data_IF_860028399108
#
_entry.id   IF_860028399108
#
_cell.length_a   1.000
_cell.length_b   1.000
_cell.length_c   1.000
_cell.angle_alpha   90.00
_cell.angle_beta   90.00
_cell.angle_gamma   90.00
#
_symmetry.space_group_name_H-M   'P 1'
#
loop_
_entity.id
_entity.type
_entity.pdbx_description
1 polymer ?
#
# COMPACT_ATOMS: atom_id res chain seq x y z
N UNK A 1 2.36 2.56 -13.23
CA UNK A 1 1.24 1.70 -12.25
C UNK A 1 2.20 2.92 -10.82
N UNK A 2 1.20 3.38 -9.75
CA UNK A 2 1.76 3.56 -9.07
C UNK A 2 1.87 3.06 -7.87
N UNK A 3 3.25 2.71 -6.97
CA UNK A 3 3.16 2.07 -5.71
C UNK A 3 3.84 2.86 -4.71
N UNK A 4 3.76 2.15 -3.33
CA UNK A 4 3.36 2.99 -2.18
C UNK A 4 3.91 2.45 -1.44
N UNK A 5 5.33 2.81 -0.07
CA UNK A 5 5.82 1.72 1.29
C UNK A 5 4.91 2.87 2.45
N UNK A 6 4.59 1.49 3.32
CA UNK A 6 4.61 2.34 4.44
C UNK A 6 5.61 1.41 5.68
N UNK A 7 5.71 2.25 6.35
CA UNK A 7 7.00 1.78 6.98
C UNK A 7 5.85 0.98 8.34
N UNK A 8 6.47 -0.38 8.92
CA UNK A 8 5.71 -0.81 9.66
C UNK A 8 5.56 -1.11 11.15
N UNK A 9 6.30 0.20 11.72
CA UNK A 9 6.49 0.57 12.61
C UNK A 9 6.38 1.94 12.96
N UNK A 10 6.01 3.10 11.78
CA UNK A 10 5.97 4.19 11.94
C UNK A 10 4.55 4.15 11.15
N UNK A 11 3.86 5.54 11.33
CA UNK A 11 2.56 5.62 10.68
C UNK A 11 3.31 6.79 9.33
N UNK A 12 4.40 6.39 8.58
CA UNK A 12 4.81 6.90 7.44
C UNK A 12 4.71 5.78 6.20
N UNK A 13 3.79 7.20 5.38
CA UNK A 13 3.59 6.08 3.85
C UNK A 13 3.82 7.13 2.76
N UNK A 14 4.69 6.20 1.78
CA UNK A 14 5.79 7.43 0.94
C UNK A 14 5.05 6.86 -0.37
N UNK A 15 4.47 7.63 -1.23
CA UNK A 15 4.14 7.40 -2.68
C UNK A 15 5.30 7.17 -3.63
N UNK A 16 5.45 6.37 -4.50
CA UNK A 16 6.54 6.13 -5.91
C UNK A 16 5.85 5.84 -7.00
N UNK A 17 6.15 6.20 -8.25
CA UNK A 17 5.58 6.28 -9.65
C UNK A 17 5.89 4.59 -9.81
N UNK A 18 6.80 3.75 -9.57
CA UNK A 18 7.16 2.45 -9.70
C UNK A 18 7.91 1.68 -8.35
N UNK A 19 7.49 0.13 -8.58
CA UNK A 19 8.05 -0.71 -7.66
C UNK A 19 9.25 -0.63 -7.19
N UNK A 20 10.40 -0.26 -8.26
CA UNK A 20 11.31 -0.28 -8.48
C UNK A 20 12.17 1.26 -7.51
N UNK A 21 11.63 1.70 -7.96
CA UNK A 21 11.82 3.44 -6.38
C UNK A 21 11.28 3.01 -5.21
N UNK A 22 10.22 2.71 -4.90
CA UNK A 22 9.37 2.18 -3.71
C UNK A 22 10.33 1.28 -2.85
N UNK A 23 11.04 -0.10 -3.69
CA UNK A 23 11.88 -0.61 -3.04
C UNK A 23 13.48 -0.36 -2.80
N UNK A 24 13.78 0.42 -4.04
CA UNK A 24 15.23 1.15 -3.50
C UNK A 24 14.94 2.22 -2.53
N UNK A 25 14.12 2.96 -2.21
CA UNK A 25 14.04 3.64 -1.08
C UNK A 25 14.03 2.81 0.37
N UNK A 26 13.30 1.94 0.46
CA UNK A 26 13.15 0.84 1.85
C UNK A 26 14.26 0.24 1.87
N UNK A 27 15.08 -0.28 1.35
CA UNK A 27 16.37 -0.56 0.88
C UNK A 27 18.06 0.62 1.17
N UNK A 28 17.80 1.65 0.09
CA UNK A 28 18.90 2.31 0.91
C UNK A 28 18.75 3.24 2.01
N UNK A 29 17.12 3.93 2.13
CA UNK A 29 17.24 4.89 3.07
C UNK A 29 16.05 4.47 4.30
N UNK A 30 15.49 3.62 3.77
CA UNK A 30 14.77 2.82 5.00
C UNK A 30 15.34 2.09 6.01
N UNK A 31 16.51 1.63 5.53
CA UNK A 31 16.83 0.55 6.45
C UNK A 31 16.49 -0.76 6.27
N UNK A 32 15.99 -1.05 5.31
CA UNK A 32 15.47 -2.81 4.47
C UNK A 32 14.46 -2.57 4.17
N UNK A 33 14.06 -3.74 3.25
CA UNK A 33 12.71 -3.91 3.10
C UNK A 33 11.89 -4.75 4.56
N UNK A 34 12.88 -5.19 5.11
CA UNK A 34 12.14 -5.51 6.32
C UNK A 34 11.32 -4.47 7.30
N UNK A 35 11.74 -3.21 7.33
CA UNK A 35 10.72 -2.19 7.80
C UNK A 35 9.88 -1.43 7.32
N UNK A 36 9.25 -2.14 5.91
CA UNK A 36 8.43 -1.34 5.05
C UNK A 36 7.87 -2.36 3.97
N UNK A 37 6.13 -2.01 3.88
CA UNK A 37 5.73 -2.96 3.36
C UNK A 37 5.46 -2.43 1.86
N UNK A 38 5.81 -2.76 0.82
CA UNK A 38 5.59 -2.30 -0.86
C UNK A 38 4.24 -2.87 -1.03
N UNK A 39 3.01 -1.34 -1.52
CA UNK A 39 2.50 -1.84 -2.22
C UNK A 39 2.12 -1.50 -3.22
N UNK A 40 1.03 -1.76 -4.02
CA UNK A 40 0.69 -1.08 -5.15
C UNK A 40 -0.37 0.11 -4.89
N UNK A 41 0.06 1.39 -5.00
CA UNK A 41 -1.20 2.62 -4.58
C UNK A 41 -2.18 2.70 -5.44
N UNK A 42 -2.02 1.64 -6.62
CA UNK A 42 -3.79 1.70 -7.11
C UNK A 42 -4.71 0.27 -6.49
N UNK A 43 -3.94 -0.71 -5.82
CA UNK A 43 -3.81 -1.70 -5.47
C UNK A 43 -4.17 -1.32 -3.92
N UNK A 44 -4.91 -0.48 -3.53
CA UNK A 44 -5.76 -0.33 -2.17
C UNK A 44 -6.87 -1.70 -2.42
N UNK A 45 -6.55 -2.35 -1.43
CA UNK A 45 -7.38 -3.57 -1.48
C UNK A 45 -8.75 -3.27 -1.43
N UNK A 46 -9.63 -3.80 -2.30
CA UNK A 46 -11.16 -4.21 -1.81
C UNK A 46 -11.10 -4.67 -0.39
N UNK A 47 -10.92 -3.81 0.81
CA UNK A 47 -10.70 -4.03 1.81
C UNK A 47 -12.43 -4.80 1.91
N UNK A 48 -12.54 -5.92 1.93
CA UNK A 48 -13.36 -6.94 2.06
C UNK A 48 -14.93 -6.04 1.66
N UNK A 49 -15.08 -5.95 0.35
CA UNK A 49 -16.24 -5.49 -0.10
C UNK A 49 -17.27 -6.39 0.04
N UNK A 50 -17.56 -6.18 2.37
CA UNK A 50 -19.12 -6.76 2.44
C UNK A 50 -19.42 -6.26 1.05
N UNK A 51 -19.96 -7.39 -0.15
CA UNK A 51 -21.01 -7.68 -0.52
C UNK A 51 -22.25 -7.73 0.47
N UNK A 52 -22.91 -6.29 1.08
CA UNK A 52 -23.90 -6.20 1.46
C UNK A 52 -24.65 -6.10 0.26
N UNK A 53 -25.38 -7.83 0.09
CA UNK A 53 -26.45 -7.96 -0.75
C UNK A 53 -27.70 -6.91 -0.87
N UNK A 54 -27.56 -6.96 -1.84
CA UNK A 54 -29.32 -6.14 -2.45
C UNK A 54 -30.53 -6.44 -2.23
N UNK A 55 -31.00 -5.36 -1.49
CA UNK A 55 -32.39 -5.15 -1.80
C UNK A 55 -33.13 -4.52 -0.07
N UNK A 56 -33.57 -3.16 0.02
CA UNK A 56 -34.36 -3.19 0.49
C UNK A 56 -35.23 -2.10 0.05
N UNK A 57 -36.15 -1.85 -0.89
CA UNK A 57 -37.49 -0.65 -1.37
C UNK A 57 -38.55 -0.59 -0.54
N UNK A 58 -38.49 -0.04 0.40
CA UNK A 58 -39.90 0.66 0.78
C UNK A 58 -40.08 1.92 1.63
#
# INVERSE_FOLDING_TARGET
MAYKITHVSRAQEIRFPTQAAAEHYADRLGGGLDKWQVREAGAEAPGPVSVAEPAHRN
#
